data_IF_284838263135
#
_entry.id   IF_284838263135
#
_cell.length_a   1.000
_cell.length_b   1.000
_cell.length_c   1.000
_cell.angle_alpha   90.00
_cell.angle_beta   90.00
_cell.angle_gamma   90.00
#
_symmetry.space_group_name_H-M   'P 1'
#
loop_
_entity.id
_entity.type
_entity.pdbx_description
1 polymer ?
#
# COMPACT_ATOMS: atom_id res chain seq x y z
N UNK A 1 23.51 22.91 -53.22
CA UNK A 1 22.23 23.31 -52.40
C UNK A 1 22.30 21.90 -52.13
N UNK A 2 21.83 20.33 -53.15
CA UNK A 2 21.18 19.16 -52.83
C UNK A 2 21.43 18.51 -51.87
N UNK A 3 22.83 19.16 -51.15
CA UNK A 3 23.19 17.99 -49.70
C UNK A 3 22.99 18.67 -48.69
N UNK A 4 22.47 19.55 -48.54
CA UNK A 4 22.23 20.77 -47.30
C UNK A 4 20.99 20.08 -46.85
N UNK A 5 19.94 19.94 -48.12
CA UNK A 5 18.96 19.89 -47.70
C UNK A 5 18.45 18.10 -46.81
N UNK A 6 19.37 17.27 -47.44
CA UNK A 6 19.15 15.79 -46.48
C UNK A 6 19.25 15.61 -45.12
N UNK A 7 20.54 16.58 -44.25
CA UNK A 7 21.10 16.86 -43.44
C UNK A 7 19.95 17.05 -42.09
N UNK A 8 19.15 17.77 -42.88
CA UNK A 8 18.04 18.93 -41.97
C UNK A 8 16.64 17.72 -41.68
N UNK A 9 16.70 16.71 -42.65
CA UNK A 9 15.79 15.25 -42.55
C UNK A 9 15.60 14.61 -41.46
N UNK A 10 17.15 14.42 -40.96
CA UNK A 10 17.57 13.58 -40.20
C UNK A 10 17.16 14.01 -38.58
N UNK A 11 17.21 15.21 -38.66
CA UNK A 11 17.32 16.07 -37.04
C UNK A 11 15.85 15.80 -36.61
N UNK A 12 14.67 15.56 -37.62
CA UNK A 12 13.46 15.64 -37.10
C UNK A 12 12.63 14.24 -36.94
N UNK A 13 13.46 13.00 -36.67
CA UNK A 13 13.23 11.85 -35.83
C UNK A 13 13.47 11.92 -35.11
N UNK A 14 13.95 13.03 -34.16
CA UNK A 14 13.76 13.00 -32.53
C UNK A 14 12.61 11.80 -31.77
N UNK A 15 12.72 10.49 -31.88
CA UNK A 15 11.93 9.79 -31.34
C UNK A 15 11.66 10.63 -29.80
N UNK A 16 9.94 10.75 -29.89
CA UNK A 16 9.87 11.36 -28.45
C UNK A 16 10.01 9.96 -27.59
N UNK A 17 10.89 9.07 -27.14
CA UNK A 17 10.85 8.16 -26.44
C UNK A 17 9.77 8.77 -25.09
N UNK A 18 8.57 8.39 -25.17
CA UNK A 18 7.57 8.46 -24.30
C UNK A 18 7.94 8.17 -22.74
N UNK A 19 8.69 9.27 -22.28
CA UNK A 19 9.20 8.91 -20.85
C UNK A 19 8.66 8.29 -19.89
N UNK A 20 8.99 6.65 -19.67
CA UNK A 20 8.33 5.75 -19.07
C UNK A 20 7.99 6.40 -17.56
N UNK A 21 6.82 5.81 -16.82
CA UNK A 21 6.60 5.86 -15.94
C UNK A 21 7.41 4.85 -14.87
N UNK A 22 8.06 5.59 -14.08
CA UNK A 22 8.28 4.70 -13.09
C UNK A 22 7.91 4.47 -11.60
N UNK A 23 6.74 3.25 -11.90
CA UNK A 23 6.05 2.67 -10.58
C UNK A 23 6.89 2.05 -9.22
N UNK A 24 6.72 2.52 -8.00
CA UNK A 24 7.25 1.25 -7.15
C UNK A 24 6.37 1.22 -5.78
N UNK A 25 5.75 -0.20 -6.21
CA UNK A 25 4.84 -0.54 -4.83
C UNK A 25 5.64 -0.62 -3.77
N UNK A 26 5.12 0.02 -2.04
CA UNK A 26 5.35 -0.25 -1.44
C UNK A 26 6.38 -1.28 -0.58
N UNK A 27 6.64 -2.52 -1.34
CA UNK A 27 6.77 -3.42 -0.36
C UNK A 27 7.42 -4.73 -1.87
N UNK A 28 7.85 -5.54 -1.47
CA UNK A 28 8.46 -6.55 -2.19
C UNK A 28 7.28 -6.75 -2.97
N UNK A 29 7.70 -7.98 -4.24
CA UNK A 29 6.59 -8.33 -5.04
C UNK A 29 5.74 -9.59 -4.22
N UNK A 30 4.47 -9.34 -4.37
CA UNK A 30 3.37 -9.70 -3.83
C UNK A 30 2.09 -9.84 -4.36
N UNK A 31 1.01 -10.65 -3.91
CA UNK A 31 -0.24 -10.41 -4.49
C UNK A 31 -1.11 -9.26 -4.00
N UNK A 32 -0.55 -8.36 -3.10
CA UNK A 32 -1.17 -6.89 -2.73
C UNK A 32 -0.76 -6.09 -4.14
N UNK A 33 -0.15 -6.29 -4.89
CA UNK A 33 -0.02 -5.58 -5.64
C UNK A 33 -0.27 -6.01 -7.36
N UNK A 34 -1.16 -7.23 -7.18
CA UNK A 34 -1.76 -8.23 -8.21
C UNK A 34 -2.08 -7.05 -9.64
N UNK A 35 -3.56 -6.14 -9.27
CA UNK A 35 -3.67 -5.49 -10.34
C UNK A 35 -2.73 -4.70 -10.87
N UNK A 36 -1.78 -3.62 -10.72
CA UNK A 36 -0.53 -3.31 -11.34
C UNK A 36 -0.02 -4.40 -12.25
N UNK A 37 0.57 -5.80 -12.04
CA UNK A 37 1.19 -6.62 -12.45
C UNK A 37 0.03 -7.42 -13.68
N UNK A 38 -1.11 -7.65 -13.25
CA UNK A 38 -2.39 -7.78 -14.23
C UNK A 38 -1.94 -6.43 -15.25
N UNK A 39 -2.11 -5.18 -15.07
CA UNK A 39 -1.94 -4.14 -15.97
C UNK A 39 -1.20 -4.01 -17.08
N UNK A 40 0.34 -4.46 -16.48
CA UNK A 40 1.35 -4.75 -16.86
C UNK A 40 1.31 -5.81 -17.76
N UNK A 41 1.67 -7.07 -17.52
CA UNK A 41 1.22 -8.34 -18.48
C UNK A 41 0.63 -8.45 -19.67
N UNK A 42 -0.74 -7.95 -19.09
CA UNK A 42 -2.20 -7.94 -19.96
C UNK A 42 -1.69 -6.94 -21.22
N UNK A 43 -0.86 -5.83 -20.92
CA UNK A 43 -0.74 -5.02 -21.65
C UNK A 43 -1.64 -3.41 -21.57
N UNK A 44 -2.30 -3.16 -20.36
CA UNK A 44 -3.76 -2.36 -20.79
C UNK A 44 -2.58 -0.83 -20.36
N UNK A 45 -1.38 -0.81 -20.02
CA UNK A 45 -0.53 0.13 -19.79
C UNK A 45 -0.41 1.07 -21.16
N UNK A 46 0.16 -0.11 -22.10
CA UNK A 46 0.54 -0.26 -23.81
C UNK A 46 -0.86 0.29 -24.10
N UNK A 47 -1.58 -0.29 -24.11
CA UNK A 47 -3.07 -0.09 -24.36
C UNK A 47 -3.83 1.60 -24.30
N UNK A 48 -3.16 2.10 -22.87
CA UNK A 48 -3.50 3.21 -22.65
C UNK A 48 -2.32 4.14 -22.86
N UNK A 49 -1.57 3.78 -23.93
CA UNK A 49 -0.55 4.97 -24.21
C UNK A 49 0.82 5.64 -23.30
N UNK A 50 0.62 4.56 -21.93
CA UNK A 50 1.42 4.98 -21.08
C UNK A 50 2.57 3.80 -21.02
N UNK A 51 3.81 3.92 -21.13
CA UNK A 51 4.49 3.33 -20.49
C UNK A 51 5.22 3.01 -18.82
N UNK A 52 5.02 1.69 -18.29
CA UNK A 52 5.42 1.75 -16.87
C UNK A 52 6.64 0.93 -16.89
N UNK A 53 6.99 1.40 -15.68
CA UNK A 53 8.29 -0.31 -15.14
C UNK A 53 8.70 -0.23 -13.81
N UNK A 54 8.02 -1.19 -13.43
CA UNK A 54 7.65 -1.24 -12.20
C UNK A 54 8.67 -1.85 -11.16
N UNK A 55 9.14 -1.22 -10.27
CA UNK A 55 10.32 -1.20 -9.32
C UNK A 55 9.96 -1.49 -8.25
N UNK A 56 10.44 -2.60 -7.50
CA UNK A 56 10.57 -2.78 -6.13
C UNK A 56 11.13 -2.32 -5.32
N UNK A 57 11.11 -1.56 -3.94
CA UNK A 57 11.99 -0.79 -3.26
C UNK A 57 12.73 -1.88 -2.42
N UNK A 58 14.33 -2.25 -1.70
CA UNK A 58 14.75 -2.56 -0.78
C UNK A 58 14.08 -2.53 0.51
N UNK A 59 14.27 -3.70 1.35
CA UNK A 59 14.08 -3.72 2.92
C UNK A 59 14.34 -2.90 3.24
N UNK A 60 15.09 -2.00 3.16
CA UNK A 60 16.22 -0.96 4.01
C UNK A 60 16.16 0.58 3.40
N UNK A 61 14.94 0.76 2.49
CA UNK A 61 14.88 1.42 1.24
C UNK A 61 13.77 1.87 1.00
N UNK A 62 12.58 2.76 1.54
CA UNK A 62 11.12 2.85 1.07
C UNK A 62 10.87 3.66 -0.50
N UNK A 63 9.91 2.92 -0.64
CA UNK A 63 9.59 3.82 -1.90
C UNK A 63 8.95 5.32 -1.71
N UNK A 64 8.98 5.76 -0.66
CA UNK A 64 8.27 6.73 -0.32
C UNK A 64 10.15 7.46 -0.37
N UNK A 65 11.44 7.22 -0.05
CA UNK A 65 12.41 7.70 -0.46
C UNK A 65 12.31 7.84 -1.55
N UNK A 66 12.35 6.85 -2.47
CA UNK A 66 12.06 6.81 -4.04
C UNK A 66 11.73 8.07 -4.68
N UNK A 67 10.49 8.13 -4.12
CA UNK A 67 9.86 9.14 -4.38
C UNK A 67 10.38 10.85 -4.05
N UNK A 68 11.26 10.78 -2.78
CA UNK A 68 11.51 11.97 -2.77
C UNK A 68 12.55 12.23 -3.43
N UNK A 69 13.53 11.67 -3.20
CA UNK A 69 14.94 11.29 -4.44
C UNK A 69 14.29 11.30 -6.29
N UNK A 70 13.60 11.75 -6.13
CA UNK A 70 12.44 11.35 -8.06
C UNK A 70 12.89 10.04 -8.68
N UNK A 71 13.52 9.00 -7.85
CA UNK A 71 13.80 7.60 -8.42
C UNK A 71 12.84 7.21 -9.00
N UNK A 72 11.41 7.47 -8.41
CA UNK A 72 10.38 6.93 -8.63
C UNK A 72 9.38 7.97 -9.01
N UNK A 73 8.23 7.91 -9.58
CA UNK A 73 7.22 8.99 -10.13
C UNK A 73 6.16 8.72 -9.69
N UNK A 74 5.77 7.15 -9.47
CA UNK A 74 4.41 6.52 -8.59
C UNK A 74 4.72 5.41 -7.79
N UNK A 75 4.43 5.82 -6.59
CA UNK A 75 4.02 5.19 -5.41
C UNK A 75 2.95 4.81 -5.01
N UNK A 76 3.09 3.73 -4.22
CA UNK A 76 1.78 3.20 -3.11
C UNK A 76 2.25 3.64 -1.97
N UNK A 77 1.44 3.68 -1.05
CA UNK A 77 1.45 4.13 0.18
C UNK A 77 0.08 4.21 1.04
N UNK A 78 0.64 3.76 2.61
CA UNK A 78 -0.75 4.00 3.10
C UNK A 78 -0.90 5.13 3.63
N UNK A 79 -2.63 5.76 3.42
CA UNK A 79 -2.98 6.66 3.69
C UNK A 79 -2.97 7.62 5.12
N UNK A 80 -2.38 6.97 5.95
CA UNK A 80 -1.94 7.42 6.93
C UNK A 80 -0.62 7.95 7.49
N UNK A 81 0.15 7.18 6.63
CA UNK A 81 1.40 8.36 6.46
C UNK A 81 1.83 8.83 4.93
N UNK A 82 0.66 9.20 4.35
CA UNK A 82 0.84 9.65 3.26
C UNK A 82 0.33 11.33 3.57
N UNK A 83 -0.82 11.01 4.53
CA UNK A 83 -1.68 12.34 5.49
C UNK A 83 0.00 13.08 6.35
N UNK A 84 0.54 11.94 6.91
CA UNK A 84 1.84 12.84 7.72
C UNK A 84 2.75 13.02 7.09
N UNK A 85 3.50 12.26 5.64
CA UNK A 85 4.09 13.32 5.23
C UNK A 85 3.59 14.62 4.38
N UNK A 86 2.13 14.67 3.82
CA UNK A 86 1.98 16.11 3.38
C UNK A 86 1.89 17.28 4.51
N UNK A 87 1.47 16.63 5.72
CA UNK A 87 1.78 17.84 6.64
C UNK A 87 3.22 18.15 7.03
N UNK A 88 3.65 17.58 6.52
CA UNK A 88 5.73 17.20 6.67
C UNK A 88 5.57 18.25 5.45
N UNK A 89 5.35 18.45 4.31
CA UNK A 89 5.62 19.84 3.62
C UNK A 89 5.93 18.71 1.94
N UNK A 90 5.60 17.68 2.02
CA UNK A 90 5.33 16.58 1.12
C UNK A 90 4.70 16.66 0.14
N UNK A 91 4.60 17.23 -1.36
CA UNK A 91 3.25 17.76 -2.09
C UNK A 91 2.69 16.23 -2.68
N UNK A 92 2.08 15.82 -2.03
CA UNK A 92 1.38 14.48 -2.23
C UNK A 92 0.21 14.11 -2.74
N UNK A 93 -0.78 13.60 -3.79
CA UNK A 93 -1.50 13.88 -4.19
C UNK A 93 -1.69 12.07 -4.58
N UNK A 94 -2.91 11.39 -3.54
CA UNK A 94 -3.48 10.65 -4.03
C UNK A 94 -4.11 10.34 -5.00
N UNK A 95 -3.95 9.42 -6.41
CA UNK A 95 -4.33 9.40 -7.38
C UNK A 95 -5.41 8.26 -7.53
N UNK A 96 -5.42 7.05 -6.73
CA UNK A 96 -5.78 5.95 -6.45
C UNK A 96 -6.40 5.60 -5.05
N UNK A 97 -7.22 5.17 -5.06
CA UNK A 97 -7.44 4.32 -3.36
C UNK A 97 -7.87 3.30 -3.72
N UNK A 98 -7.03 2.03 -3.28
CA UNK A 98 -6.39 0.28 -4.27
C UNK A 98 -7.57 -0.26 -2.73
N UNK A 99 -7.54 0.60 -1.27
CA UNK A 99 -8.06 -0.29 0.07
C UNK A 99 -9.13 0.29 0.29
N UNK A 100 -10.31 -0.05 1.00
CA UNK A 100 -11.46 0.42 1.44
C UNK A 100 -11.21 -0.05 2.92
N UNK A 101 -10.72 -1.17 3.68
CA UNK A 101 -10.74 -1.53 5.36
C UNK A 101 -8.99 -1.21 5.30
N UNK A 102 -9.44 -1.45 6.54
CA UNK A 102 -7.79 -1.89 7.49
C UNK A 102 -7.35 -3.23 7.53
N UNK A 103 -6.50 -3.49 7.32
CA UNK A 103 -5.59 -4.86 7.21
C UNK A 103 -5.27 -5.33 8.53
N UNK A 104 -4.95 -3.93 9.41
CA UNK A 104 -3.79 -4.14 10.65
C UNK A 104 -4.92 -5.45 11.38
N UNK A 105 -3.90 -6.32 12.17
CA UNK A 105 -4.13 -7.01 13.44
C UNK A 105 -3.61 -6.89 14.46
N UNK A 106 -3.80 -7.14 15.40
CA UNK A 106 -3.31 -7.47 16.81
C UNK A 106 -3.64 -8.70 17.33
N UNK A 107 -2.54 -9.94 17.03
CA UNK A 107 -2.75 -11.10 17.40
C UNK A 107 -1.85 -11.43 18.96
N UNK A 108 -2.42 -12.19 19.69
CA UNK A 108 -2.28 -12.53 21.15
C UNK A 108 -1.26 -13.62 20.79
N UNK A 109 -0.12 -14.25 21.61
CA UNK A 109 -0.13 -15.41 21.92
C UNK A 109 -0.90 -16.50 22.60
N UNK A 110 -1.63 -15.78 23.59
CA UNK A 110 -2.02 -16.11 25.14
C UNK A 110 -3.95 -16.17 24.72
N UNK A 111 -4.10 -17.03 24.97
CA UNK A 111 -5.77 -17.34 25.13
C UNK A 111 -6.19 -16.44 26.24
N UNK A 112 -5.77 -15.46 26.84
CA UNK A 112 -5.99 -15.06 28.09
C UNK A 112 -6.37 -13.59 27.72
N UNK A 113 -5.71 -13.17 26.24
CA UNK A 113 -5.29 -11.66 25.49
C UNK A 113 -6.47 -11.29 24.65
N UNK A 114 -7.64 -11.10 25.21
CA UNK A 114 -8.81 -10.81 24.14
C UNK A 114 -9.17 -9.29 23.60
N UNK A 115 -9.51 -8.66 24.72
CA UNK A 115 -9.49 -6.99 24.89
C UNK A 115 -8.55 -6.33 24.96
N UNK A 116 -8.64 -5.30 24.94
CA UNK A 116 -7.71 -3.98 24.40
C UNK A 116 -6.94 -3.93 26.07
N UNK A 117 -7.75 -4.11 27.22
CA UNK A 117 -7.59 -3.79 28.47
C UNK A 117 -6.30 -5.26 29.02
N UNK A 118 -6.22 -5.99 28.12
CA UNK A 118 -5.56 -7.50 28.40
C UNK A 118 -4.21 -6.88 28.04
N UNK A 119 -3.91 -6.55 27.07
CA UNK A 119 -2.39 -6.14 26.56
C UNK A 119 -1.74 -4.50 27.25
N UNK A 120 -2.31 -3.81 28.01
CA UNK A 120 -1.93 -3.33 29.33
C UNK A 120 -0.54 -3.87 29.72
N UNK A 121 0.63 -3.18 29.44
CA UNK A 121 2.08 -3.17 29.59
C UNK A 121 2.79 -4.61 28.80
N UNK A 122 1.96 -5.13 27.70
CA UNK A 122 2.52 -6.50 27.04
C UNK A 122 3.51 -6.15 26.16
N UNK A 123 4.15 -7.25 25.97
CA UNK A 123 5.44 -6.92 24.82
C UNK A 123 4.78 -7.05 23.34
N UNK A 124 5.23 -6.15 22.68
CA UNK A 124 4.08 -6.59 20.98
C UNK A 124 5.04 -6.22 20.08
N UNK A 125 4.83 -7.23 19.35
CA UNK A 125 5.94 -7.20 18.29
C UNK A 125 5.08 -5.99 17.38
N UNK A 126 6.60 -5.36 16.89
CA UNK A 126 5.90 -4.31 15.43
C UNK A 126 7.21 -4.24 14.70
N UNK A 127 6.55 -3.79 13.48
CA UNK A 127 7.53 -3.60 12.11
C UNK A 127 8.44 -2.27 12.76
N UNK A 128 10.12 -2.61 12.23
CA UNK A 128 11.03 -1.31 12.42
C UNK A 128 10.65 -0.36 11.41
N UNK A 129 10.61 -0.75 10.15
CA UNK A 129 10.06 0.20 9.01
C UNK A 129 8.49 -0.30 8.22
N UNK A 130 7.84 0.95 8.50
CA UNK A 130 6.18 0.62 7.62
C UNK A 130 5.36 1.25 8.61
N UNK A 131 4.49 1.63 8.91
CA UNK A 131 3.13 2.51 9.84
C UNK A 131 2.56 1.50 10.01
N UNK A 132 2.61 1.91 11.34
CA UNK A 132 1.95 1.44 12.68
C UNK A 132 1.25 2.32 13.60
N UNK A 133 0.86 3.66 13.19
CA UNK A 133 0.80 4.75 13.84
C UNK A 133 -0.89 4.77 14.24
N UNK A 134 -1.74 3.72 13.49
CA UNK A 134 -2.93 3.44 13.97
C UNK A 134 -2.75 2.81 15.69
N UNK A 135 -1.77 1.73 15.50
CA UNK A 135 -1.61 0.84 16.93
C UNK A 135 -1.01 1.58 17.90
N UNK A 136 -0.37 2.38 17.79
CA UNK A 136 0.46 3.62 18.52
C UNK A 136 -0.25 4.39 18.89
N UNK A 137 -1.74 5.47 18.24
CA UNK A 137 -2.73 5.84 18.75
C UNK A 137 -3.63 5.34 19.37
N UNK A 138 -3.78 4.20 19.49
CA UNK A 138 -4.92 2.86 19.59
C UNK A 138 -3.96 2.72 21.32
N UNK A 139 -3.03 2.53 21.70
CA UNK A 139 -2.01 2.49 22.38
C UNK A 139 -2.11 3.65 23.77
N UNK A 140 -1.69 5.10 23.06
CA UNK A 140 -2.25 6.13 23.87
C UNK A 140 -3.03 6.26 24.54
N UNK A 141 -4.66 6.40 23.60
CA UNK A 141 -5.79 6.70 23.78
C UNK A 141 -6.12 5.61 24.85
N UNK A 142 -5.92 4.41 24.92
CA UNK A 142 -6.78 3.23 25.81
C UNK A 142 -5.81 2.97 26.90
N UNK A 143 -4.59 4.21 27.53
CA UNK A 143 -3.56 4.06 28.50
C UNK A 143 -2.87 2.81 28.07
N UNK A 144 -2.19 1.82 27.39
CA UNK A 144 -1.99 0.74 27.47
C UNK A 144 -0.70 0.63 27.64
N UNK A 145 0.06 1.27 27.74
CA UNK A 145 1.57 1.11 27.73
C UNK A 145 2.44 0.15 27.11
N UNK A 146 2.16 0.01 26.39
CA UNK A 146 2.53 -1.29 25.50
C UNK A 146 4.08 -0.77 25.28
N UNK A 147 4.80 -2.43 25.63
CA UNK A 147 6.42 -2.38 25.12
C UNK A 147 6.75 -2.28 23.74
N UNK A 148 6.58 -2.16 23.13
CA UNK A 148 6.72 -2.11 21.37
C UNK A 148 8.29 -2.58 21.36
N UNK A 149 8.27 -3.87 20.69
CA UNK A 149 9.54 -4.84 20.23
C UNK A 149 9.55 -4.39 19.13
N UNK A 150 10.42 -3.85 18.20
CA UNK A 150 10.63 -3.61 17.14
C UNK A 150 11.46 -4.83 16.08
N UNK A 151 10.83 -5.00 15.20
CA UNK A 151 11.36 -6.52 14.47
C UNK A 151 11.66 -5.87 12.30
N UNK A 152 12.14 -6.60 11.74
CA UNK A 152 12.43 -6.49 10.32
C UNK A 152 11.56 -7.30 9.77
N UNK A 153 11.48 -8.36 9.70
CA UNK A 153 10.60 -9.25 8.87
C UNK A 153 10.38 -10.85 9.46
N UNK A 154 9.40 -10.97 9.31
CA UNK A 154 8.27 -12.76 9.69
C UNK A 154 8.14 -12.68 11.14
N UNK A 155 7.79 -13.60 11.93
CA UNK A 155 6.90 -13.74 13.02
C UNK A 155 7.63 -14.76 14.43
N UNK A 156 9.30 -14.75 13.93
CA UNK A 156 9.88 -15.17 14.61
C UNK A 156 9.87 -14.56 16.22
N UNK A 157 9.65 -13.46 16.46
CA UNK A 157 9.76 -13.33 18.03
C UNK A 157 8.26 -13.62 18.41
N UNK A 158 7.30 -13.91 18.00
CA UNK A 158 6.24 -13.99 18.04
C UNK A 158 5.88 -15.82 18.45
N UNK A 159 6.43 -16.44 17.07
CA UNK A 159 6.45 -18.09 17.28
C UNK A 159 7.51 -18.51 19.01
N UNK A 160 9.04 -17.91 18.57
CA UNK A 160 9.57 -18.01 19.75
C UNK A 160 8.54 -17.91 21.44
N UNK A 161 7.66 -16.94 21.43
CA UNK A 161 7.23 -16.55 22.53
C UNK A 161 8.01 -15.12 23.12
N UNK A 162 8.93 -14.43 22.76
CA UNK A 162 9.69 -13.21 22.79
C UNK A 162 8.83 -12.47 23.19
N UNK A 163 7.68 -12.48 22.80
CA UNK A 163 6.72 -11.13 22.82
C UNK A 163 5.14 -11.96 23.39
N UNK A 164 4.48 -10.89 23.75
CA UNK A 164 3.10 -11.42 23.94
C UNK A 164 2.04 -11.84 22.89
N UNK A 165 2.28 -10.31 22.20
CA UNK A 165 1.50 -10.57 20.95
C UNK A 165 2.43 -9.81 19.87
N UNK A 166 1.75 -9.63 18.73
CA UNK A 166 2.26 -8.76 17.33
C UNK A 166 1.49 -8.44 16.69
N UNK A 167 1.44 -7.07 15.71
CA UNK A 167 1.22 -6.52 15.02
C UNK A 167 1.25 -7.69 13.72
N UNK A 168 0.08 -7.55 12.98
CA UNK A 168 0.22 -8.33 11.81
C UNK A 168 -0.75 -7.93 10.34
N UNK A 169 -0.17 -7.93 9.54
CA UNK A 169 -1.46 -7.82 8.27
C UNK A 169 -2.50 -9.23 7.95
N UNK A 170 -3.47 -8.84 8.22
CA UNK A 170 -4.57 -10.28 7.92
C UNK A 170 -4.21 -10.83 6.36
N UNK A 171 -3.60 -10.16 5.52
CA UNK A 171 -3.27 -10.24 4.44
C UNK A 171 -2.22 -11.18 3.91
N UNK A 172 -1.09 -11.25 5.15
CA UNK A 172 0.38 -11.54 5.24
C UNK A 172 0.71 -12.37 6.54
N UNK A 173 1.50 -11.87 7.71
CA UNK A 173 1.80 -12.44 8.60
C UNK A 173 0.24 -12.88 9.73
N UNK A 174 -0.69 -12.72 9.81
CA UNK A 174 -1.49 -13.41 10.11
C UNK A 174 -1.74 -15.04 9.61
N UNK A 175 -1.80 -14.97 8.14
CA UNK A 175 -1.34 -16.69 7.70
C UNK A 175 -0.03 -17.58 8.27
N UNK A 176 1.28 -16.80 8.83
CA UNK A 176 2.12 -17.61 9.47
C UNK A 176 2.09 -17.76 10.44
N UNK A 177 1.40 -16.93 11.00
CA UNK A 177 1.00 -16.95 12.29
C UNK A 177 0.15 -18.70 12.68
N UNK A 178 -1.02 -18.40 11.51
CA UNK A 178 -1.81 -19.93 11.88
C UNK A 178 -1.23 -20.88 11.43
N UNK A 179 -0.51 -20.76 10.46
CA UNK A 179 -0.06 -21.98 9.98
C UNK A 179 1.29 -22.64 10.70
N UNK A 180 1.84 -21.91 11.98
CA UNK A 180 2.63 -22.04 12.60
C UNK A 180 1.96 -23.15 13.60
N UNK A 181 0.73 -23.30 13.69
CA UNK A 181 0.16 -23.85 15.32
C UNK A 181 -0.41 -23.09 16.34
N UNK A 182 -0.68 -21.45 16.04
CA UNK A 182 -1.17 -20.03 16.40
C UNK A 182 -2.19 -20.02 15.80
N UNK A 183 -3.07 -21.07 15.36
CA UNK A 183 -4.79 -20.69 14.37
C UNK A 183 -5.70 -20.23 15.54
N UNK A 184 -5.89 -20.36 16.35
CA UNK A 184 -6.98 -20.34 17.41
C UNK A 184 -6.53 -18.92 18.26
N UNK A 185 -5.47 -18.42 18.20
CA UNK A 185 -4.72 -17.69 19.31
C UNK A 185 -6.10 -16.27 19.18
N UNK A 186 -6.29 -15.53 19.85
CA UNK A 186 -7.60 -14.48 19.86
C UNK A 186 -6.63 -13.22 18.64
N UNK A 187 -7.60 -12.34 18.60
CA UNK A 187 -6.83 -11.16 17.76
C UNK A 187 -8.12 -9.90 17.77
N UNK A 188 -7.51 -8.56 17.69
CA UNK A 188 -8.34 -7.51 17.38
C UNK A 188 -8.04 -7.12 15.97
N UNK A 189 -8.97 -6.89 15.02
CA UNK A 189 -8.86 -6.79 14.17
C UNK A 189 -9.37 -5.21 14.00
N UNK A 190 -8.41 -4.17 13.57
CA UNK A 190 -8.38 -2.67 14.09
C UNK A 190 -9.66 -2.12 13.06
N UNK A 191 -9.88 -3.31 11.63
CA UNK A 191 -11.28 -2.81 10.88
C UNK A 191 -12.39 -3.55 11.95
N UNK A 192 -12.95 -3.61 12.68
CA UNK A 192 -13.96 -3.84 13.48
C UNK A 192 -13.52 -2.72 15.24
N UNK A 193 -12.58 -2.04 15.14
CA UNK A 193 -12.56 -0.93 16.41
C UNK A 193 -12.92 0.73 15.19
N UNK A 194 -12.67 2.07 16.11
CA UNK A 194 -12.87 3.30 15.24
C UNK A 194 -11.13 3.39 14.46
N UNK A 195 -10.78 2.59 14.61
CA UNK A 195 -9.23 2.87 13.78
C UNK A 195 -9.76 2.20 11.93
N UNK A 196 -11.00 1.87 12.03
CA UNK A 196 -10.83 1.56 10.38
C UNK A 196 -10.52 2.35 9.37
N UNK A 197 -9.12 2.31 9.08
CA UNK A 197 -9.16 3.72 7.64
C UNK A 197 -8.32 2.87 6.74
N UNK A 198 -8.87 3.15 5.05
CA UNK A 198 -8.34 2.51 4.26
C UNK A 198 -6.45 2.94 4.25
N UNK A 199 -5.87 1.42 3.81
CA UNK A 199 -4.65 1.57 3.84
C UNK A 199 -3.70 2.09 2.63
N UNK A 200 -3.81 1.16 1.14
CA UNK A 200 -3.10 1.84 0.07
C UNK A 200 -3.89 2.05 -0.57
N UNK A 201 -3.13 3.29 -0.90
CA UNK A 201 -3.31 4.44 -1.78
C UNK A 201 -1.92 4.72 -3.04
N UNK A 202 -2.64 5.12 -3.99
CA UNK A 202 -1.55 4.89 -5.32
C UNK A 202 -0.92 7.08 -4.91
N UNK A 203 0.11 7.69 -5.29
CA UNK A 203 0.64 8.73 -4.79
C UNK A 203 1.17 9.20 -6.13
N UNK A 204 1.74 10.49 -6.18
CA UNK A 204 2.41 10.86 -7.21
C UNK A 204 2.53 12.17 -6.54
N UNK A 205 3.95 12.84 -6.81
CA UNK A 205 3.91 14.34 -6.11
C UNK A 205 3.59 15.40 -7.07
N UNK A 206 2.65 16.60 -6.45
CA UNK A 206 1.57 17.73 -7.14
C UNK A 206 2.51 18.08 -8.68
N UNK A 207 3.53 18.59 -8.68
CA UNK A 207 4.55 18.92 -9.78
C UNK A 207 4.78 17.76 -10.32
N UNK A 208 4.79 16.54 -10.19
CA UNK A 208 4.85 15.68 -11.62
C UNK A 208 3.28 15.56 -12.12
N UNK A 209 2.12 15.57 -11.05
CA UNK A 209 0.84 15.19 -11.48
C UNK A 209 0.54 16.58 -12.65
N UNK A 210 1.01 17.62 -12.64
CA UNK A 210 0.73 18.93 -12.99
C UNK A 210 1.58 18.32 -14.36
N UNK A 211 2.70 18.44 -14.54
CA UNK A 211 3.35 18.17 -15.79
C UNK A 211 2.56 17.16 -16.57
N UNK A 212 2.32 15.97 -16.08
CA UNK A 212 2.26 14.46 -16.71
C UNK A 212 0.92 14.08 -16.67
N UNK A 213 -0.17 15.18 -16.12
CA UNK A 213 -1.62 14.87 -16.20
C UNK A 213 -2.22 13.46 -17.10
N UNK A 214 -2.13 13.92 -18.26
CA UNK A 214 -2.98 12.78 -19.34
C UNK A 214 -1.66 11.72 -18.59
N UNK A 215 -0.73 11.13 -18.99
CA UNK A 215 0.02 9.73 -18.74
C UNK A 215 -0.29 9.56 -17.46
N UNK A 216 -0.83 9.90 -16.52
CA UNK A 216 -1.05 9.84 -14.69
C UNK A 216 -2.72 9.20 -14.79
N UNK A 217 -3.49 10.27 -15.42
CA UNK A 217 -4.74 9.11 -15.58
C UNK A 217 -4.62 8.03 -16.53
N UNK A 218 -3.88 7.91 -17.47
CA UNK A 218 -4.22 6.60 -18.65
C UNK A 218 -3.42 5.79 -17.60
N UNK A 219 -2.21 6.08 -16.63
CA UNK A 219 -1.57 4.66 -15.77
C UNK A 219 -2.98 4.46 -14.19
N UNK A 220 -3.60 5.35 -14.20
CA UNK A 220 -4.48 4.92 -13.33
C UNK A 220 -5.89 4.25 -13.69
N UNK A 221 -6.06 4.79 -14.82
CA UNK A 221 -7.46 3.89 -15.69
C UNK A 221 -6.82 2.17 -16.04
N UNK A 222 -5.60 2.41 -16.55
CA UNK A 222 -5.25 0.74 -16.36
C UNK A 222 -4.90 0.16 -15.63
N UNK A 223 -4.63 0.76 -14.25
CA UNK A 223 -4.64 0.15 -12.98
C UNK A 223 -5.90 -0.25 -12.50
N UNK A 224 -6.77 0.59 -12.79
CA UNK A 224 -8.31 -0.05 -12.19
C UNK A 224 -8.79 -0.69 -13.30
N UNK A 225 -8.41 -1.17 -14.30
CA UNK A 225 -8.79 -2.34 -15.32
C UNK A 225 -8.02 -3.59 -14.90
N UNK A 226 -7.24 -3.75 -14.28
CA UNK A 226 -6.07 -4.71 -13.99
C UNK A 226 -6.82 -5.35 -12.62
N UNK A 227 -6.91 -4.39 -11.41
CA UNK A 227 -7.61 -4.58 -10.60
C UNK A 227 -8.91 -5.33 -10.89
N UNK A 228 -10.18 -4.92 -11.58
CA UNK A 228 -11.30 -4.63 -12.10
C UNK A 228 -10.99 -6.63 -12.33
N UNK A 229 -9.80 -6.88 -13.63
CA UNK A 229 -9.35 -8.18 -14.06
C UNK A 229 -9.13 -9.21 -13.14
N UNK A 230 -8.40 -8.67 -12.28
CA UNK A 230 -8.03 -9.28 -11.05
C UNK A 230 -9.19 -10.08 -10.21
N UNK A 231 -10.49 -9.34 -10.17
CA UNK A 231 -11.32 -9.52 -9.35
C UNK A 231 -12.35 -10.51 -10.02
N UNK A 232 -12.57 -10.71 -11.46
CA UNK A 232 -12.45 -11.66 -12.46
C UNK A 232 -12.36 -12.85 -12.71
N UNK A 233 -10.65 -12.90 -12.20
CA UNK A 233 -10.11 -14.10 -12.59
C UNK A 233 -8.99 -13.91 -11.47
N UNK A 234 -9.27 -14.57 -10.34
CA UNK A 234 -7.79 -14.76 -9.33
C UNK A 234 -6.81 -15.64 -9.59
N UNK A 235 -7.22 -16.95 -9.99
CA UNK A 235 -6.26 -17.57 -10.16
C UNK A 235 -5.24 -17.50 -11.26
N UNK A 236 -5.60 -16.90 -12.32
CA UNK A 236 -4.65 -16.22 -13.39
C UNK A 236 -3.51 -15.31 -13.00
N UNK A 237 -4.47 -14.25 -12.15
CA UNK A 237 -3.92 -13.44 -11.43
C UNK A 237 -2.38 -13.70 -10.08
N UNK A 238 -3.18 -14.87 -10.21
CA UNK A 238 -2.30 -15.46 -9.11
C UNK A 238 -1.21 -15.82 -9.44
N UNK A 239 -0.97 -16.84 -10.36
CA UNK A 239 -0.04 -17.27 -11.81
C UNK A 239 0.94 -15.81 -12.51
N UNK A 240 0.38 -14.73 -12.64
CA UNK A 240 1.60 -13.04 -12.42
C UNK A 240 1.90 -13.34 -11.59
N UNK A 241 1.24 -12.96 -10.23
CA UNK A 241 2.26 -12.58 -9.45
C UNK A 241 3.36 -13.28 -8.97
N UNK A 242 2.81 -15.16 -8.97
CA UNK A 242 3.82 -16.05 -9.31
C UNK A 242 4.88 -15.72 -9.39
N UNK A 243 4.94 -15.15 -11.09
CA UNK A 243 5.86 -15.31 -12.31
C UNK A 243 6.75 -13.92 -11.60
N UNK A 244 6.03 -13.01 -10.96
CA UNK A 244 6.88 -11.81 -10.49
C UNK A 244 7.45 -11.81 -8.92
N UNK A 245 7.27 -12.27 -8.38
CA UNK A 245 7.89 -12.95 -7.39
C UNK A 245 9.24 -13.82 -7.82
N UNK A 246 9.03 -14.93 -8.64
CA UNK A 246 10.19 -15.43 -9.02
C UNK A 246 10.86 -15.03 -9.82
N UNK A 247 10.57 -14.23 -10.53
CA UNK A 247 11.40 -12.63 -11.48
C UNK A 247 12.22 -12.13 -10.41
N UNK A 248 12.08 -11.66 -9.51
CA UNK A 248 12.72 -10.59 -8.43
C UNK A 248 13.09 -11.23 -6.96
N UNK A 249 12.94 -12.62 -7.54
CA UNK A 249 13.55 -13.52 -6.38
C UNK A 249 12.88 -13.65 -4.88
N UNK A 250 11.85 -13.57 -4.76
CA UNK A 250 11.23 -13.62 -3.70
C UNK A 250 10.86 -14.61 -3.20
N UNK A 251 10.98 -15.52 -1.52
CA UNK A 251 10.98 -16.18 -1.31
C UNK A 251 9.48 -16.28 -0.86
N UNK A 252 8.44 -17.13 -1.25
CA UNK A 252 7.15 -17.53 -1.06
C UNK A 252 6.72 -18.49 -1.59
N UNK A 253 5.41 -18.56 -1.37
CA UNK A 253 4.48 -20.01 -2.07
C UNK A 253 3.12 -19.33 -2.09
N UNK A 254 2.28 -20.69 -3.39
CA UNK A 254 1.03 -20.40 -4.11
C UNK A 254 0.07 -19.97 -2.70
N UNK A 255 0.32 -20.96 -1.85
CA UNK A 255 -0.92 -21.23 -0.78
C UNK A 255 -0.60 -19.49 -0.15
N UNK A 256 0.39 -19.00 0.23
CA UNK A 256 0.75 -17.69 1.27
C UNK A 256 0.38 -16.56 0.14
N UNK A 257 0.51 -16.51 -1.46
CA UNK A 257 0.11 -15.49 -2.15
C UNK A 257 -1.31 -15.75 -2.36
N UNK A 258 -1.83 -16.51 -2.42
CA UNK A 258 -3.14 -16.96 -2.72
C UNK A 258 -4.11 -16.78 -1.68
N UNK A 259 -3.79 -16.68 -0.28
CA UNK A 259 -4.56 -15.73 0.99
C UNK A 259 -3.87 -14.85 1.14
N UNK A 260 -3.21 -14.21 0.42
CA UNK A 260 -2.91 -12.77 0.27
C UNK A 260 -3.84 -11.98 -0.54
N UNK A 261 -4.09 -12.27 -1.70
CA UNK A 261 -4.66 -12.08 -3.21
C UNK A 261 -6.92 -12.36 -2.53
N UNK A 262 -6.75 -13.14 -1.78
CA UNK A 262 -8.20 -13.10 -1.39
C UNK A 262 -8.25 -12.18 -0.22
N UNK A 263 -7.88 -12.60 0.64
CA UNK A 263 -7.59 -11.02 1.83
C UNK A 263 -7.86 -9.33 0.87
N UNK A 264 -6.56 -9.26 -0.08
CA UNK A 264 -6.31 -7.76 -0.60
C UNK A 264 -7.80 -7.77 -1.07
N UNK A 265 -8.43 -8.94 -2.21
CA UNK A 265 -9.29 -8.02 -2.76
C UNK A 265 -10.95 -7.85 -1.91
N UNK A 266 -10.99 -8.55 -0.59
CA UNK A 266 -11.92 -8.55 0.59
C UNK A 266 -11.52 -6.77 0.67
N UNK A 267 -10.00 -6.45 1.54
CA UNK A 267 -10.54 -5.60 1.96
C UNK A 267 -10.39 -4.03 0.52
N UNK A 268 -10.46 -3.98 -0.54
CA UNK A 268 -10.74 -3.55 -1.49
C UNK A 268 -12.41 -3.40 -1.70
N UNK A 269 -13.42 -3.80 -1.17
CA UNK A 269 -14.32 -3.78 -1.04
C UNK A 269 -14.92 -2.59 0.57
N UNK A 270 -15.69 -1.99 0.20
CA UNK A 270 -16.14 -1.56 1.48
C UNK A 270 -16.85 -2.51 2.44
N UNK A 271 -16.78 -2.12 3.78
CA UNK A 271 -17.62 -2.89 4.77
C UNK A 271 -18.91 -3.27 4.56
N UNK A 272 -19.48 -4.82 3.98
CA UNK A 272 -20.71 -5.50 3.79
C UNK A 272 -20.95 -4.76 2.40
N UNK A 273 -20.06 -4.86 1.32
CA UNK A 273 -19.83 -4.61 -0.18
C UNK A 273 -18.95 -5.73 -0.86
N UNK A 274 -19.78 -6.29 -2.14
CA UNK A 274 -19.17 -7.34 -3.02
C UNK A 274 -18.29 -6.87 -3.98
N UNK A 275 -18.43 -5.25 -4.37
CA UNK A 275 -17.85 -5.04 -5.23
C UNK A 275 -16.72 -3.64 -4.67
N UNK A 276 -15.59 -3.83 -5.68
CA UNK A 276 -14.29 -3.16 -4.99
C UNK A 276 -14.50 -1.33 -5.53
N UNK A 277 -14.27 -0.91 -4.17
CA UNK A 277 -14.33 0.74 -4.77
C UNK A 277 -12.67 0.99 -4.71
N UNK A 278 -12.74 2.07 -5.83
CA UNK A 278 -11.48 2.38 -5.83
C UNK A 278 -11.24 4.52 -5.39
N UNK A 279 -12.31 4.81 -4.62
CA UNK A 279 -12.56 6.03 -4.42
C UNK A 279 -12.13 6.20 -2.74
N UNK A 280 -11.33 7.50 -2.61
CA UNK A 280 -11.44 8.07 -1.20
C UNK A 280 -12.76 8.65 -0.43
N UNK A 281 -12.91 8.53 0.49
CA UNK A 281 -13.93 9.24 0.94
C UNK A 281 -14.20 10.45 1.60
N UNK A 282 -14.49 11.54 1.74
CA UNK A 282 -14.39 12.58 2.24
C UNK A 282 -14.61 12.63 3.84
N UNK A 283 -15.45 11.69 4.35
CA UNK A 283 -15.78 11.63 5.66
C UNK A 283 -14.79 11.03 6.81
N UNK A 284 -14.16 10.06 5.55
CA UNK A 284 -12.88 9.44 6.34
C UNK A 284 -11.54 9.79 6.48
N UNK A 285 -11.53 10.65 5.21
CA UNK A 285 -10.35 11.79 5.32
C UNK A 285 -10.92 12.75 6.48
N UNK A 286 -11.51 12.85 6.67
CA UNK A 286 -12.19 14.12 7.70
C UNK A 286 -11.96 13.42 9.29
N UNK A 287 -12.46 12.28 9.60
CA UNK A 287 -12.14 11.56 10.36
C UNK A 287 -10.70 11.58 10.53
N UNK A 288 -10.12 10.64 9.65
CA UNK A 288 -8.84 10.42 9.49
C UNK A 288 -7.90 11.56 10.35
N UNK A 289 -8.01 12.91 9.51
CA UNK A 289 -7.62 14.16 9.90
C UNK A 289 -7.53 14.55 11.06
N UNK A 290 -9.15 14.18 11.90
CA UNK A 290 -9.29 14.87 12.90
C UNK A 290 -8.47 13.53 13.96
N UNK A 291 -8.39 12.88 13.97
CA UNK A 291 -7.69 11.31 14.81
C UNK A 291 -6.02 11.88 14.89
N UNK A 292 -5.53 12.29 13.21
CA UNK A 292 -3.93 12.29 13.78
C UNK A 292 -3.95 13.51 14.29
N UNK A 293 -4.55 14.94 14.61
CA UNK A 293 -4.81 15.87 14.70
C UNK A 293 -4.64 15.79 15.99
N UNK A 294 -5.33 14.98 16.50
CA UNK A 294 -5.66 14.85 18.70
C UNK A 294 -4.54 14.20 18.82
N UNK A 295 -4.47 13.04 18.33
CA UNK A 295 -2.49 12.33 18.12
C UNK A 295 -1.46 13.69 18.30
N UNK A 296 -1.54 14.61 17.75
CA UNK A 296 -0.22 15.53 17.19
C UNK A 296 0.60 14.69 16.40
N UNK A 297 0.28 13.98 15.34
CA UNK A 297 0.78 13.39 14.00
C UNK A 297 0.59 14.45 12.54
N UNK A 298 -0.17 15.42 13.17
CA UNK A 298 0.24 16.59 12.27
C UNK A 298 -0.83 17.90 12.71
N UNK A 299 -0.54 18.70 12.17
CA UNK A 299 -0.62 20.10 12.75
C UNK A 299 -1.31 20.82 12.25
N UNK A 300 -1.72 20.57 11.05
CA UNK A 300 -3.20 21.18 10.41
C UNK A 300 -4.22 20.31 9.63
N UNK A 301 -5.36 20.27 9.50
CA UNK A 301 -6.43 19.24 9.04
C UNK A 301 -5.57 19.29 7.45
N UNK A 302 -6.27 17.87 6.61
CA UNK A 302 -6.15 17.57 5.81
C UNK A 302 -7.21 17.33 4.86
N UNK A 303 -7.85 17.97 3.74
CA UNK A 303 -9.07 17.63 3.13
C UNK A 303 -9.14 16.00 1.92
N UNK A 304 -9.63 16.20 1.62
CA UNK A 304 -9.94 15.20 0.56
C UNK A 304 -9.41 15.73 -0.68
N UNK A 305 -10.06 17.45 -0.97
CA UNK A 305 -9.53 18.12 -2.15
C UNK A 305 -8.07 18.37 -1.81
N UNK A 306 -7.54 18.81 -0.34
CA UNK A 306 -5.81 18.97 -0.59
C UNK A 306 -5.22 17.31 -0.95
N UNK A 307 -5.78 16.25 -0.64
CA UNK A 307 -5.07 14.72 -1.14
C UNK A 307 -5.47 14.51 -2.39
N UNK A 308 -6.47 15.27 -3.40
CA UNK A 308 -6.64 15.18 -4.39
C UNK A 308 -5.54 16.43 -5.20
N UNK A 309 -4.79 16.91 -5.02
CA UNK A 309 -4.26 18.25 -5.12
C UNK A 309 -5.33 18.95 -5.91
N UNK A 310 -6.42 19.58 -5.27
CA UNK A 310 -7.25 20.41 -6.11
C UNK A 310 -8.02 19.46 -7.51
N UNK A 311 -8.19 18.60 -7.53
CA UNK A 311 -8.68 17.50 -8.80
C UNK A 311 -9.91 16.97 -8.29
N UNK A 312 -11.04 17.31 -9.44
CA UNK A 312 -12.50 17.22 -9.05
C UNK A 312 -12.99 15.84 -8.40
#
# INVERSE_FOLDING_TARGET
MKKFLFMILILLSSCIMKAQIVFTPQWTPQAQFAGYYVAYDKGFYDEAGVKVDIQHPSVSYSAFNLLWEGSSDIITLQLVQAMIEIDRGMPLVNILQTSQQNGLMLVSRSDSLRTLDDFKGKKIGVWKVGSAELAYMMDVENEMNIKWVPFLQGMNLYISGAVDATLAMSFSEYLQIKVSGHEDKPYIRLSDTKYDFPEDGVYVTADFYQKNTEKVNAFVEASRKGWKWVHANPEEALDIVMKWAEKEQVHTNRLHQKWMLEEILRLQCEKGKDKPSFNLDARTVEKLSKLLMEHRRIHAPITLEKLKGGRP
#
